data_IF_148231368145
#
_entry.id   IF_148231368145
#
_cell.length_a   1.000
_cell.length_b   1.000
_cell.length_c   1.000
_cell.angle_alpha   90.00
_cell.angle_beta   90.00
_cell.angle_gamma   90.00
#
_symmetry.space_group_name_H-M   'P 1'
#
loop_
_entity.id
_entity.type
_entity.pdbx_description
1 polymer ?
#
# COMPACT_ATOMS: atom_id res chain seq x y z
N UNK A 1 36.83 -8.74 -25.43
CA UNK A 1 35.96 -8.01 -25.45
C UNK A 1 35.63 -7.22 -24.78
N UNK A 2 35.20 -5.73 -24.75
CA UNK A 2 35.11 -4.79 -23.56
C UNK A 2 33.51 -5.07 -23.48
N UNK A 3 33.52 -5.05 -22.10
CA UNK A 3 32.23 -5.18 -21.35
C UNK A 3 31.27 -4.28 -21.72
N UNK A 4 31.53 -3.50 -22.13
CA UNK A 4 31.02 -1.97 -22.40
C UNK A 4 29.65 -2.10 -23.89
N UNK A 5 30.59 -3.13 -25.03
CA UNK A 5 29.99 -3.66 -26.00
C UNK A 5 28.86 -4.41 -25.92
N UNK A 6 29.12 -5.63 -24.58
CA UNK A 6 27.65 -6.42 -24.68
C UNK A 6 26.86 -6.07 -24.06
N UNK A 7 26.83 -4.78 -23.17
CA UNK A 7 25.78 -3.97 -22.07
C UNK A 7 25.11 -3.13 -23.16
N UNK A 8 25.70 -2.56 -24.18
CA UNK A 8 25.03 -1.99 -25.33
C UNK A 8 23.99 -2.36 -26.39
N UNK A 9 24.31 -4.11 -26.52
CA UNK A 9 23.73 -4.62 -27.12
C UNK A 9 22.05 -5.21 -26.56
N UNK A 10 22.47 -5.43 -25.13
CA UNK A 10 21.00 -5.74 -24.32
C UNK A 10 20.97 -4.68 -23.70
N UNK A 11 21.02 -3.11 -24.15
CA UNK A 11 20.45 -2.02 -22.75
C UNK A 11 19.22 -1.95 -22.32
N UNK A 12 17.80 -2.30 -23.48
CA UNK A 12 16.69 -2.83 -23.02
C UNK A 12 16.70 -3.62 -22.17
N UNK A 13 17.18 -4.89 -21.83
CA UNK A 13 16.80 -6.10 -20.77
C UNK A 13 17.47 -5.65 -19.59
N UNK A 14 18.44 -4.81 -19.83
CA UNK A 14 19.28 -4.51 -18.65
C UNK A 14 18.36 -3.26 -17.85
N UNK A 15 18.02 -2.33 -18.35
CA UNK A 15 16.98 -1.48 -18.00
C UNK A 15 15.88 -2.32 -17.14
N UNK A 16 14.62 -3.17 -18.18
CA UNK A 16 14.04 -4.13 -17.44
C UNK A 16 14.45 -4.87 -16.43
N UNK A 17 15.40 -5.48 -16.14
CA UNK A 17 15.80 -6.25 -14.83
C UNK A 17 16.35 -5.02 -13.21
N UNK A 18 17.35 -3.97 -13.97
CA UNK A 18 17.28 -2.84 -13.28
C UNK A 18 16.20 -2.36 -12.31
N UNK A 19 15.19 -1.90 -13.13
CA UNK A 19 14.03 -1.00 -12.73
C UNK A 19 12.89 -2.31 -12.09
N UNK A 20 12.88 -3.21 -12.68
CA UNK A 20 12.39 -4.34 -11.80
C UNK A 20 13.14 -4.68 -10.41
N UNK A 21 14.21 -4.78 -10.06
CA UNK A 21 14.89 -5.04 -8.90
C UNK A 21 14.85 -3.92 -7.97
N UNK A 22 14.90 -2.61 -8.74
CA UNK A 22 14.99 -0.98 -8.20
C UNK A 22 13.03 -1.11 -7.63
N UNK A 23 12.49 -1.56 -8.11
CA UNK A 23 10.83 -0.71 -8.11
C UNK A 23 10.27 -1.77 -7.09
N UNK A 24 11.02 -3.20 -6.64
CA UNK A 24 10.50 -4.37 -6.10
C UNK A 24 10.99 -3.94 -4.41
N UNK A 25 12.14 -4.26 -4.68
CA UNK A 25 13.09 -3.02 -3.63
C UNK A 25 12.78 -1.85 -2.54
N UNK A 26 12.62 -0.84 -3.80
CA UNK A 26 11.14 -0.15 -3.18
C UNK A 26 9.81 -0.46 -2.90
N UNK A 27 9.43 -1.13 -3.14
CA UNK A 27 8.01 -1.17 -2.35
C UNK A 27 8.13 -1.85 -1.26
N UNK A 28 9.10 -3.20 -0.99
CA UNK A 28 9.36 -3.52 0.14
C UNK A 28 9.97 -2.55 0.99
N UNK A 29 10.56 -1.45 0.80
CA UNK A 29 11.10 -0.51 1.43
C UNK A 29 9.82 0.24 2.20
N UNK A 30 9.24 1.05 1.38
CA UNK A 30 8.14 1.98 1.50
C UNK A 30 7.36 1.45 2.46
N UNK A 31 6.52 -0.16 2.11
CA UNK A 31 5.44 -0.81 3.17
C UNK A 31 5.73 -0.97 4.48
N UNK A 32 7.25 -0.71 4.62
CA UNK A 32 7.38 -0.48 5.98
C UNK A 32 7.63 0.44 7.30
N UNK A 33 7.99 1.44 6.17
CA UNK A 33 8.40 3.19 6.29
C UNK A 33 7.26 3.85 5.59
N UNK A 34 6.24 4.41 6.38
CA UNK A 34 5.13 4.67 5.60
C UNK A 34 5.54 6.16 4.60
N UNK A 35 6.10 6.94 6.07
CA UNK A 35 6.47 8.07 6.34
C UNK A 35 8.13 8.31 4.58
N UNK A 36 8.30 7.55 4.17
CA UNK A 36 8.98 7.18 2.86
C UNK A 36 8.19 6.52 1.37
N UNK A 37 6.58 7.08 1.63
CA UNK A 37 6.03 6.57 0.51
C UNK A 37 6.02 7.67 -0.78
N UNK A 38 6.27 8.99 -0.60
CA UNK A 38 6.34 9.81 -1.58
C UNK A 38 7.91 9.72 -2.34
N UNK A 39 8.77 8.32 -1.78
CA UNK A 39 9.55 7.79 -2.90
C UNK A 39 9.77 7.11 -4.23
N UNK A 40 8.33 6.43 -3.83
CA UNK A 40 7.73 5.66 -4.88
C UNK A 40 7.53 6.68 -5.71
N UNK A 41 7.05 7.90 -6.02
CA UNK A 41 7.19 8.66 -7.03
C UNK A 41 8.10 9.09 -7.97
N UNK A 42 9.35 8.32 -7.18
CA UNK A 42 10.64 8.92 -7.81
C UNK A 42 10.69 7.88 -8.70
N UNK A 43 10.51 6.45 -9.05
CA UNK A 43 10.08 5.39 -9.59
C UNK A 43 10.38 6.23 -11.39
N UNK A 44 9.34 6.79 -11.73
CA UNK A 44 9.42 7.37 -13.81
C UNK A 44 10.55 8.29 -13.91
N UNK A 45 10.83 8.69 -12.74
CA UNK A 45 12.23 9.95 -13.33
C UNK A 45 13.55 9.12 -13.21
N UNK A 46 13.41 7.80 -12.08
CA UNK A 46 14.66 7.26 -12.29
C UNK A 46 14.69 6.28 -13.65
N UNK A 47 13.76 5.85 -14.05
CA UNK A 47 13.05 5.19 -15.51
C UNK A 47 13.88 6.35 -16.20
N UNK A 48 13.37 7.39 -16.37
CA UNK A 48 13.73 8.20 -17.41
C UNK A 48 15.65 8.73 -17.40
N UNK A 49 16.08 8.58 -16.42
CA UNK A 49 17.21 8.72 -15.95
C UNK A 49 18.19 7.69 -16.71
N UNK A 50 17.64 6.34 -16.57
CA UNK A 50 18.41 5.16 -17.05
C UNK A 50 18.22 5.33 -19.03
N UNK A 51 17.12 5.29 -19.27
CA UNK A 51 16.86 5.30 -20.24
C UNK A 51 17.32 6.20 -21.10
N UNK A 52 17.55 7.50 -20.38
CA UNK A 52 18.66 8.44 -21.31
C UNK A 52 20.22 8.21 -20.85
N UNK A 53 20.59 7.81 -19.92
CA UNK A 53 22.47 6.93 -19.96
C UNK A 53 22.16 5.96 -20.56
N UNK A 54 21.33 4.69 -21.18
CA UNK A 54 21.48 3.59 -22.01
C UNK A 54 21.12 4.08 -23.32
N UNK A 55 21.24 5.37 -23.51
CA UNK A 55 20.89 5.99 -25.21
C UNK A 55 19.27 5.40 -25.65
N UNK A 56 18.16 5.28 -25.23
CA UNK A 56 16.96 5.41 -25.41
C UNK A 56 16.59 6.93 -25.92
N UNK A 57 17.34 7.03 -26.78
CA UNK A 57 16.63 8.32 -27.30
C UNK A 57 15.73 8.43 -28.16
N UNK A 58 14.94 9.70 -28.59
CA UNK A 58 13.37 9.67 -29.32
C UNK A 58 12.24 8.98 -29.00
N UNK A 59 11.44 10.30 -29.20
CA UNK A 59 9.96 10.47 -28.17
C UNK A 59 9.44 9.01 -28.54
N UNK A 60 9.50 8.27 -29.32
CA UNK A 60 8.49 6.54 -29.83
C UNK A 60 9.03 5.77 -29.02
N UNK A 61 10.51 5.91 -28.91
CA UNK A 61 10.82 4.77 -27.96
C UNK A 61 10.73 5.29 -26.71
N UNK A 62 11.06 6.09 -26.29
CA UNK A 62 10.86 6.65 -24.78
C UNK A 62 9.36 5.89 -24.37
N UNK A 63 8.40 6.65 -25.24
CA UNK A 63 6.92 6.30 -24.97
C UNK A 63 6.80 4.73 -24.43
N UNK A 64 7.00 3.50 -25.98
CA UNK A 64 6.77 2.54 -25.79
C UNK A 64 7.51 1.82 -24.67
N UNK A 65 9.06 1.46 -24.44
CA UNK A 65 9.50 1.37 -23.30
C UNK A 65 9.22 1.86 -22.06
N UNK A 66 9.05 2.94 -22.26
CA UNK A 66 8.82 3.66 -21.00
C UNK A 66 7.17 3.22 -20.03
N UNK A 67 6.30 3.35 -21.10
CA UNK A 67 5.27 2.39 -20.96
C UNK A 67 5.30 1.03 -19.46
N UNK A 68 6.26 0.12 -20.94
CA UNK A 68 5.91 -0.90 -20.75
C UNK A 68 6.56 -1.43 -18.76
N UNK A 69 8.10 -0.79 -18.44
CA UNK A 69 8.78 -0.51 -17.71
C UNK A 69 7.86 0.13 -16.76
N UNK A 70 7.52 1.30 -16.74
CA UNK A 70 6.57 1.87 -15.69
C UNK A 70 5.75 1.12 -15.11
N UNK A 71 4.54 0.35 -15.97
CA UNK A 71 3.32 -0.98 -16.07
C UNK A 71 4.38 -2.09 -15.03
N UNK A 72 4.92 -2.33 -15.53
CA UNK A 72 5.92 -3.59 -14.51
C UNK A 72 6.42 -3.09 -13.29
N UNK A 73 6.76 -1.90 -13.33
CA UNK A 73 7.57 -1.07 -11.89
C UNK A 73 6.47 -1.07 -11.09
N UNK A 74 5.04 -0.92 -11.68
CA UNK A 74 3.31 -0.32 -10.85
C UNK A 74 3.65 -2.00 -10.05
N UNK A 75 3.40 -3.20 -11.29
CA UNK A 75 2.84 -4.42 -10.49
C UNK A 75 3.68 -4.79 -9.66
N UNK A 76 5.35 -4.80 -9.53
CA UNK A 76 6.02 -4.92 -8.45
C UNK A 76 5.98 -4.08 -7.10
N UNK A 77 5.96 -3.32 -7.21
CA UNK A 77 5.34 -1.97 -6.20
C UNK A 77 4.15 -2.82 -5.47
N UNK A 78 3.06 -2.65 -6.64
CA UNK A 78 1.71 -3.17 -5.55
C UNK A 78 1.76 -4.72 -5.48
N UNK A 79 2.80 -5.54 -5.76
CA UNK A 79 3.36 -7.15 -5.35
C UNK A 79 3.47 -7.01 -3.84
N UNK A 80 4.96 -6.12 -3.84
CA UNK A 80 5.56 -5.87 -1.86
C UNK A 80 4.56 -5.12 -1.91
N UNK A 81 3.93 -4.01 -1.56
CA UNK A 81 3.69 -3.65 -1.04
C UNK A 81 2.08 -4.35 -0.24
N UNK A 82 1.22 -4.74 -0.97
CA UNK A 82 0.23 -6.14 -1.11
C UNK A 82 0.88 -7.03 -0.42
N UNK A 83 1.62 -7.80 -0.15
CA UNK A 83 2.57 -8.89 0.81
C UNK A 83 2.68 -8.28 2.11
N UNK A 84 3.24 -7.07 2.32
CA UNK A 84 3.64 -6.40 3.53
C UNK A 84 2.34 -6.31 3.96
N UNK A 85 1.40 -5.66 3.13
CA UNK A 85 0.10 -5.28 4.62
C UNK A 85 -0.66 -6.77 5.07
N UNK A 86 -0.65 -7.55 3.72
CA UNK A 86 -1.22 -9.02 3.96
C UNK A 86 -0.31 -9.35 5.60
N UNK A 87 1.04 -9.24 5.73
CA UNK A 87 1.51 -9.63 6.94
C UNK A 87 1.37 -8.83 7.96
N UNK A 88 0.89 -7.48 8.39
CA UNK A 88 1.14 -6.32 9.37
C UNK A 88 0.22 -5.84 9.90
N UNK A 89 -0.17 -5.94 11.17
CA UNK A 89 -1.18 -5.14 11.86
C UNK A 89 -1.08 -3.83 11.27
N UNK A 90 -2.58 -3.65 11.30
CA UNK A 90 -3.34 -2.06 10.44
C UNK A 90 -3.93 -1.38 12.11
N UNK A 91 -3.29 -0.88 12.92
CA UNK A 91 -4.02 -0.40 14.19
C UNK A 91 -4.73 1.02 13.41
N UNK A 92 -5.55 0.89 13.63
CA UNK A 92 -6.85 2.58 12.55
C UNK A 92 -7.01 3.85 14.46
N UNK A 93 -5.86 5.12 14.70
CA UNK A 93 -6.81 5.74 15.35
C UNK A 93 -7.02 6.83 15.38
N UNK A 94 -7.83 7.44 15.84
CA UNK A 94 -9.11 8.70 15.73
C UNK A 94 -8.91 9.48 17.24
N UNK A 95 -9.03 10.55 16.93
CA UNK A 95 -9.24 11.20 18.18
C UNK A 95 -10.83 12.13 18.41
N UNK A 96 -11.46 11.85 19.22
CA UNK A 96 -12.90 12.49 19.60
C UNK A 96 -13.06 13.01 21.01
N UNK A 97 -12.40 14.73 20.44
CA UNK A 97 -12.05 15.51 21.31
C UNK A 97 -11.15 15.56 22.41
N UNK A 98 -11.26 14.97 23.87
CA UNK A 98 -10.13 14.58 24.58
C UNK A 98 -10.07 13.18 24.71
N UNK A 99 -10.47 12.37 23.88
CA UNK A 99 -10.51 10.71 23.83
C UNK A 99 -10.08 10.79 22.81
N UNK A 100 -8.56 9.63 22.91
CA UNK A 100 -8.24 9.12 21.92
C UNK A 100 -8.28 7.89 21.89
N UNK A 101 -8.85 7.73 20.84
CA UNK A 101 -9.23 6.04 20.37
C UNK A 101 -7.95 4.98 18.85
N UNK A 102 -8.01 4.06 19.55
CA UNK A 102 -6.76 2.99 18.56
C UNK A 102 -7.56 1.15 18.27
N UNK A 103 -8.07 1.28 17.39
CA UNK A 103 -8.65 0.19 17.04
C UNK A 103 -7.45 -0.98 16.49
N UNK A 104 -7.72 -2.21 16.47
CA UNK A 104 -6.32 -2.91 16.09
C UNK A 104 -7.01 -3.94 16.15
N UNK A 105 -6.99 -5.59 15.02
CA UNK A 105 -6.81 -6.61 14.93
C UNK A 105 -5.62 -7.39 14.86
N UNK A 106 -5.49 -8.32 15.50
CA UNK A 106 -4.52 -9.47 15.68
C UNK A 106 -4.99 -10.75 15.65
N UNK A 107 -4.26 -11.93 14.46
CA UNK A 107 -3.26 -11.25 13.73
C UNK A 107 -5.00 -10.47 12.12
N UNK A 108 -3.98 -9.58 11.95
CA UNK A 108 -4.40 -8.81 10.74
C UNK A 108 -4.27 -9.90 9.51
N UNK A 109 -3.66 -11.20 9.46
CA UNK A 109 -3.24 -12.13 8.03
C UNK A 109 -4.11 -13.35 8.45
N UNK A 110 -4.54 -14.49 7.42
CA UNK A 110 -5.30 -15.29 7.85
C UNK A 110 -4.82 -16.39 8.45
N UNK A 111 -3.28 -16.23 9.00
CA UNK A 111 -2.27 -17.57 8.86
C UNK A 111 -2.42 -18.02 10.87
N UNK A 112 -3.25 -17.19 11.29
CA UNK A 112 -4.13 -17.76 13.01
C UNK A 112 -5.16 -18.07 12.98
N UNK A 113 -6.02 -19.27 13.72
CA UNK A 113 -6.84 -19.59 13.60
C UNK A 113 -7.89 -18.59 14.73
N UNK A 114 -7.60 -17.29 15.60
CA UNK A 114 -7.83 -17.15 16.18
C UNK A 114 -7.69 -15.61 16.10
N UNK A 115 -8.87 -14.31 16.37
CA UNK A 115 -8.72 -13.00 15.54
C UNK A 115 -9.06 -12.48 17.30
N UNK A 116 -7.89 -11.34 17.18
CA UNK A 116 -8.58 -10.51 18.50
C UNK A 116 -8.64 -9.14 17.90
N UNK A 117 -10.07 -8.86 18.02
CA UNK A 117 -10.54 -7.33 17.35
C UNK A 117 -10.36 -6.21 18.90
N UNK A 118 -9.60 -5.25 19.05
CA UNK A 118 -9.43 -4.46 20.45
C UNK A 118 -9.55 -2.85 20.04
N UNK A 119 -10.00 -2.14 20.92
CA UNK A 119 -10.27 -0.77 20.95
C UNK A 119 -9.99 -0.06 22.17
N UNK A 120 -8.70 0.30 21.73
CA UNK A 120 -7.92 1.01 23.03
C UNK A 120 -8.28 2.66 23.28
N UNK A 121 -8.97 2.74 24.63
CA UNK A 121 -9.36 4.42 24.57
C UNK A 121 -8.44 4.99 25.74
N UNK A 122 -7.77 6.06 25.30
CA UNK A 122 -7.63 6.43 26.33
C UNK A 122 -8.01 7.75 26.78
N UNK A 123 -8.14 8.46 27.88
CA UNK A 123 -8.54 8.98 28.63
C UNK A 123 -10.16 9.02 28.96
N UNK A 124 -10.39 7.65 28.66
CA UNK A 124 -11.98 7.29 28.99
C UNK A 124 -13.07 8.03 29.94
N UNK A 125 -12.37 8.86 31.13
CA UNK A 125 -12.86 8.92 32.27
C UNK A 125 -13.93 9.60 32.29
N UNK A 126 -14.27 10.51 31.18
CA UNK A 126 -15.83 11.31 31.37
C UNK A 126 -16.33 10.41 30.58
N UNK A 127 -16.23 8.96 30.42
CA UNK A 127 -17.45 8.20 29.04
C UNK A 127 -18.32 6.88 29.95
N UNK A 128 -18.80 7.60 30.69
CA UNK A 128 -19.59 7.01 32.31
C UNK A 128 -20.62 6.19 32.00
N UNK A 129 -20.87 5.44 30.80
CA UNK A 129 -21.84 4.57 30.52
C UNK A 129 -21.77 4.42 29.19
N UNK A 130 -20.91 3.22 28.72
CA UNK A 130 -20.45 2.49 27.13
C UNK A 130 -21.14 1.65 27.29
N UNK A 131 -22.42 1.87 26.01
CA UNK A 131 -22.55 0.62 25.41
C UNK A 131 -21.21 0.79 24.25
N UNK A 132 -20.58 -0.92 24.58
CA UNK A 132 -19.54 -1.01 23.11
C UNK A 132 -20.38 -1.86 22.38
N UNK A 133 -20.36 -1.67 20.89
CA UNK A 133 -20.51 -2.78 19.91
C UNK A 133 -19.49 -3.08 18.80
N UNK A 134 -19.69 -4.06 18.41
CA UNK A 134 -18.57 -4.39 17.43
C UNK A 134 -19.33 -4.83 16.25
N UNK A 135 -19.18 -4.31 15.12
CA UNK A 135 -19.54 -5.11 14.10
C UNK A 135 -18.42 -5.42 13.22
N UNK A 136 -18.67 -6.43 12.59
CA UNK A 136 -17.62 -7.40 11.69
C UNK A 136 -18.32 -7.40 10.64
N UNK A 137 -17.98 -7.39 9.28
CA UNK A 137 -18.70 -7.42 7.92
C UNK A 137 -17.77 -7.54 7.22
N UNK A 138 -17.99 -8.34 5.94
CA UNK A 138 -17.77 -8.59 4.45
C UNK A 138 -19.04 -8.72 3.46
N UNK A 139 -18.61 -8.54 2.32
CA UNK A 139 -19.63 -8.78 1.30
C UNK A 139 -20.37 -10.06 1.22
N UNK A 140 -20.46 -11.01 1.86
CA UNK A 140 -21.07 -12.25 2.33
C UNK A 140 -21.65 -12.52 4.08
N UNK A 141 -20.44 -11.70 4.87
CA UNK A 141 -21.07 -11.97 6.21
C UNK A 141 -21.26 -10.65 7.16
N UNK A 142 -21.97 -10.89 8.26
CA UNK A 142 -22.35 -9.59 9.11
C UNK A 142 -22.69 -10.30 10.30
N UNK A 143 -21.86 -9.91 11.29
CA UNK A 143 -22.28 -10.01 12.71
C UNK A 143 -21.55 -8.75 13.66
N UNK A 144 -22.52 -8.61 14.58
CA UNK A 144 -22.93 -7.66 15.43
C UNK A 144 -22.69 -8.27 16.85
N UNK A 145 -21.57 -7.85 17.56
CA UNK A 145 -21.05 -8.21 18.79
C UNK A 145 -21.11 -7.29 20.00
N UNK A 146 -21.74 -7.39 20.95
CA UNK A 146 -21.95 -6.70 22.21
C UNK A 146 -21.77 -7.16 23.83
N UNK A 147 -22.64 -8.19 23.34
CA UNK A 147 -22.48 -9.37 24.98
C UNK A 147 -21.33 -9.84 25.04
N UNK A 148 -20.13 -10.35 24.05
CA UNK A 148 -18.98 -10.73 24.34
C UNK A 148 -17.85 -10.18 24.29
N UNK A 149 -18.23 -8.62 24.04
CA UNK A 149 -17.03 -7.68 24.29
C UNK A 149 -16.40 -7.81 25.58
N UNK A 150 -15.41 -7.83 25.85
CA UNK A 150 -14.53 -7.61 27.27
C UNK A 150 -14.17 -6.55 27.76
N UNK A 151 -13.74 -5.91 28.61
CA UNK A 151 -12.68 -5.00 28.70
C UNK A 151 -11.79 -5.05 30.14
N UNK A 152 -10.86 -4.52 30.22
CA UNK A 152 -9.84 -3.83 31.23
C UNK A 152 -9.33 -2.30 31.35
N UNK A 153 -9.40 -1.59 32.41
CA UNK A 153 -9.07 -1.00 32.42
C UNK A 153 -7.80 -0.65 33.33
N UNK A 154 -6.87 0.30 32.88
CA UNK A 154 -5.25 0.47 33.32
C UNK A 154 -5.09 2.43 33.53
N UNK A 155 -5.13 2.53 34.59
CA UNK A 155 -5.15 4.23 35.23
C UNK A 155 -5.97 4.78 34.14
N UNK A 156 -5.64 5.63 33.41
CA UNK A 156 -6.73 6.46 31.89
C UNK A 156 -6.75 5.74 30.71
N UNK A 157 -6.60 4.08 30.90
CA UNK A 157 -6.56 3.73 29.43
C UNK A 157 -7.93 2.73 29.75
N UNK A 158 -8.39 2.93 29.24
CA UNK A 158 -9.47 1.15 28.67
C UNK A 158 -8.99 0.92 27.14
N UNK A 159 -9.15 -0.67 27.67
CA UNK A 159 -9.03 -1.86 26.35
C UNK A 159 -10.09 -2.53 26.59
N UNK A 160 -11.18 -2.43 25.03
CA UNK A 160 -12.47 -3.17 24.91
C UNK A 160 -11.75 -4.49 23.88
N UNK A 161 -12.13 -5.17 23.74
CA UNK A 161 -11.58 -6.13 23.22
C UNK A 161 -12.75 -7.63 22.44
N UNK A 162 -12.40 -8.42 21.66
CA UNK A 162 -12.90 -9.50 21.57
C UNK A 162 -12.22 -10.35 20.76
N UNK A 163 -12.45 -12.01 21.03
CA UNK A 163 -11.81 -13.14 20.52
C UNK A 163 -12.53 -13.77 19.78
N UNK A 164 -12.24 -13.60 18.45
CA UNK A 164 -13.37 -14.22 17.28
C UNK A 164 -12.95 -15.65 17.86
N UNK A 165 -14.05 -16.51 17.86
CA UNK A 165 -13.59 -18.41 17.98
C UNK A 165 -12.88 -18.86 16.87
N UNK A 166 -11.93 -20.00 17.32
CA UNK A 166 -11.85 -20.21 15.35
C UNK A 166 -13.03 -20.75 14.73
N UNK A 167 -12.35 -20.49 13.44
CA UNK A 167 -12.98 -20.89 12.21
C UNK A 167 -14.37 -20.09 12.07
N UNK A 168 -14.80 -18.79 12.87
CA UNK A 168 -16.07 -18.23 13.09
C UNK A 168 -16.17 -17.28 11.80
N UNK A 169 -15.08 -16.95 11.64
CA UNK A 169 -15.01 -16.16 10.30
C UNK A 169 -14.69 -16.93 8.59
N UNK A 170 -15.94 -16.68 8.17
CA UNK A 170 -15.67 -17.24 6.51
C UNK A 170 -14.44 -16.73 5.63
N UNK A 171 -14.06 -16.89 4.72
CA UNK A 171 -12.98 -16.29 4.06
C UNK A 171 -13.23 -15.25 3.51
N UNK A 172 -12.46 -14.59 4.09
CA UNK A 172 -13.01 -12.89 3.11
C UNK A 172 -12.36 -11.98 3.52
N UNK A 173 -12.20 -10.96 2.90
CA UNK A 173 -12.00 -9.60 3.59
C UNK A 173 -12.95 -8.48 4.15
N UNK A 174 -12.23 -7.94 5.35
CA UNK A 174 -13.38 -8.00 6.42
C UNK A 174 -13.16 -6.45 6.57
N UNK A 175 -14.53 -5.70 6.85
CA UNK A 175 -14.38 -4.48 7.85
C UNK A 175 -14.70 -4.69 9.28
N UNK A 176 -14.09 -3.83 10.08
CA UNK A 176 -14.86 -3.36 11.18
C UNK A 176 -15.15 -2.42 11.99
N UNK A 177 -16.10 -2.04 12.41
CA UNK A 177 -16.69 -1.02 13.27
C UNK A 177 -16.78 -1.04 14.58
N UNK A 178 -16.26 -0.34 15.29
CA UNK A 178 -16.42 -0.24 16.80
C UNK A 178 -17.02 0.79 16.87
N UNK A 179 -18.04 0.60 18.32
CA UNK A 179 -18.58 2.01 18.25
C UNK A 179 -19.49 2.05 19.82
N UNK A 180 -18.98 3.30 20.61
CA UNK A 180 -19.08 3.34 21.97
C UNK A 180 -19.12 4.88 22.11
N UNK A 181 -20.47 5.09 22.81
CA UNK A 181 -20.98 6.03 23.21
C UNK A 181 -21.71 6.54 22.12
N UNK A 182 -21.51 7.96 21.12
CA UNK A 182 -22.09 8.17 20.05
C UNK A 182 -20.61 8.53 19.25
N UNK A 183 -20.21 7.66 19.52
CA UNK A 183 -18.50 7.29 18.19
C UNK A 183 -18.35 6.06 17.87
N UNK A 184 -18.12 5.95 16.17
CA UNK A 184 -17.22 4.91 15.70
C UNK A 184 -16.35 5.40 14.79
N UNK A 185 -15.42 4.23 15.61
CA UNK A 185 -14.16 4.09 14.75
C UNK A 185 -14.33 2.76 13.84
N UNK A 186 -14.11 3.25 12.36
CA UNK A 186 -14.03 1.55 11.36
C UNK A 186 -12.41 1.74 11.03
N UNK A 187 -12.05 0.64 11.19
CA UNK A 187 -11.05 -0.40 10.25
C UNK A 187 -10.94 -1.51 9.32
N UNK A 188 -10.15 -1.10 8.62
CA UNK A 188 -10.14 -2.63 7.95
C UNK A 188 -9.71 -3.81 8.85
N UNK A 189 -10.76 -4.80 8.87
CA UNK A 189 -11.08 -6.20 8.98
C UNK A 189 -9.42 -6.81 8.75
N UNK A 190 -9.90 -8.04 9.54
CA UNK A 190 -8.62 -9.14 9.33
C UNK A 190 -8.85 -9.92 7.94
N UNK A 191 -7.70 -10.64 6.94
CA UNK A 191 -8.16 -10.80 5.97
C UNK A 191 -7.56 -12.48 6.39
N UNK A 192 -9.36 -13.42 5.77
CA UNK A 192 -9.25 -14.41 6.42
C UNK A 192 -9.04 -15.31 4.56
N UNK A 193 -8.36 -14.90 3.85
CA UNK A 193 -8.09 -15.56 2.76
C UNK A 193 -6.74 -16.01 2.25
N UNK A 194 -6.59 -17.11 1.41
CA UNK A 194 -5.11 -17.10 1.35
C UNK A 194 -4.49 -16.46 0.80
N UNK A 195 -3.00 -16.20 0.82
CA UNK A 195 -2.15 -14.83 0.09
C UNK A 195 -2.12 -14.71 -1.22
N UNK A 196 -2.23 -15.93 -1.77
CA UNK A 196 -2.65 -15.87 -3.39
C UNK A 196 -3.69 -14.84 -3.80
N UNK A 197 -4.41 -15.30 -3.12
CA UNK A 197 -5.96 -14.78 -3.64
C UNK A 197 -6.25 -13.62 -3.15
N UNK A 198 -5.30 -13.15 -2.01
CA UNK A 198 -5.28 -11.81 -1.60
C UNK A 198 -4.42 -11.03 -2.77
N UNK A 199 -3.77 -11.60 -3.05
CA UNK A 199 -2.30 -10.42 -3.70
C UNK A 199 -3.11 -11.19 -5.66
N UNK A 200 -3.40 -11.63 -5.59
CA UNK A 200 -4.52 -11.96 -6.85
C UNK A 200 -5.43 -10.45 -7.17
N UNK A 201 -6.10 -10.37 -6.24
CA UNK A 201 -7.11 -9.44 -5.80
C UNK A 201 -6.64 -7.78 -5.72
N UNK A 202 -5.81 -7.72 -4.75
CA UNK A 202 -5.24 -6.30 -4.41
C UNK A 202 -4.48 -5.89 -5.47
N UNK A 203 -3.17 -6.61 -6.00
CA UNK A 203 -2.25 -6.25 -6.98
C UNK A 203 -2.73 -5.55 -8.20
N UNK A 204 -4.09 -5.89 -8.65
CA UNK A 204 -4.58 -5.41 -9.91
C UNK A 204 -4.87 -4.10 -9.66
N UNK A 205 -5.66 -3.68 -8.44
CA UNK A 205 -6.52 -2.63 -8.17
C UNK A 205 -5.31 -1.14 -7.85
N UNK A 206 -4.07 -1.95 -7.37
CA UNK A 206 -2.84 -0.98 -6.83
C UNK A 206 -2.27 -0.62 -7.83
N UNK A 207 -2.35 -1.65 -8.82
CA UNK A 207 -1.35 -1.39 -9.90
C UNK A 207 -1.39 -0.42 -11.08
N UNK A 208 -3.07 -0.11 -11.10
CA UNK A 208 -3.64 0.70 -12.13
C UNK A 208 -3.38 1.92 -11.74
N UNK A 209 -3.75 2.25 -9.58
CA UNK A 209 -3.57 3.51 -9.32
C UNK A 209 -2.22 4.06 -9.23
N UNK A 210 -1.07 3.06 -8.99
CA UNK A 210 0.21 3.46 -9.44
C UNK A 210 0.36 3.86 -11.09
N UNK A 211 -0.28 2.99 -11.75
CA UNK A 211 0.38 3.32 -13.08
C UNK A 211 0.01 4.37 -13.97
N UNK A 212 -1.36 5.17 -13.29
CA UNK A 212 -1.81 5.94 -13.69
C UNK A 212 -0.61 7.57 -13.18
N UNK A 213 -0.21 7.58 -12.19
CA UNK A 213 0.80 8.68 -11.48
C UNK A 213 1.42 8.70 -12.65
N UNK A 214 2.32 7.34 -12.28
CA UNK A 214 3.40 7.03 -12.60
C UNK A 214 3.53 7.80 -14.58
N UNK A 215 2.63 7.54 -15.37
CA UNK A 215 2.52 7.82 -16.76
C UNK A 215 2.43 9.28 -16.51
N UNK A 216 1.66 9.91 -15.97
CA UNK A 216 1.83 11.59 -15.36
C UNK A 216 2.90 12.10 -15.12
N UNK A 217 3.79 11.62 -14.89
CA UNK A 217 4.77 12.02 -14.09
C UNK A 217 6.27 11.24 -15.68
N UNK A 218 6.18 10.29 -16.14
CA UNK A 218 6.81 10.00 -16.91
C UNK A 218 6.52 10.56 -18.55
N UNK A 219 5.10 10.80 -18.63
CA UNK A 219 5.03 11.45 -19.99
C UNK A 219 5.53 12.97 -19.79
N UNK A 220 5.50 13.99 -18.43
CA UNK A 220 6.11 15.08 -18.21
C UNK A 220 7.33 15.14 -18.58
N UNK A 221 7.86 14.34 -17.94
CA UNK A 221 9.77 14.30 -18.35
C UNK A 221 9.66 13.89 -19.36
N UNK A 222 9.36 13.31 -20.15
CA UNK A 222 9.70 12.81 -21.60
C UNK A 222 9.21 14.50 -22.65
N UNK A 223 8.51 15.19 -22.43
CA UNK A 223 8.21 15.77 -23.38
C UNK A 223 9.16 17.18 -22.87
N UNK A 224 9.72 17.77 -21.26
CA UNK A 224 10.58 18.18 -20.87
C UNK A 224 11.95 18.02 -21.61
N UNK A 225 12.23 16.46 -21.48
CA UNK A 225 13.34 16.41 -22.74
C UNK A 225 13.70 16.57 -23.94
N UNK A 226 12.22 16.58 -24.67
CA UNK A 226 12.55 16.76 -25.83
C UNK A 226 12.36 18.17 -25.94
N UNK A 227 11.63 18.88 -25.32
CA UNK A 227 12.23 20.44 -25.29
C UNK A 227 13.13 21.07 -25.05
N UNK A 228 14.33 20.76 -24.17
CA UNK A 228 15.66 20.84 -24.13
C UNK A 228 16.21 20.46 -25.31
N UNK A 229 15.87 19.42 -25.78
CA UNK A 229 16.66 18.87 -26.82
C UNK A 229 16.39 19.62 -28.31
N UNK A 230 15.04 20.16 -28.31
CA UNK A 230 14.88 20.74 -29.82
C UNK A 230 15.60 22.12 -29.54
N UNK A 231 15.45 22.77 -28.68
CA UNK A 231 16.12 24.15 -27.81
C UNK A 231 17.64 24.13 -28.01
N UNK A 232 18.15 23.23 -27.87
CA UNK A 232 19.80 23.16 -28.13
C UNK A 232 19.85 22.97 -29.60
N UNK A 233 19.41 22.07 -30.03
CA UNK A 233 19.70 21.86 -31.43
C UNK A 233 19.04 23.40 -32.57
N UNK A 234 18.69 24.29 -32.08
CA UNK A 234 18.17 25.29 -32.54
C UNK A 234 19.72 26.35 -32.24
N UNK A 235 19.92 25.87 -31.30
CA UNK A 235 21.15 27.06 -31.13
C UNK A 235 22.45 26.77 -31.51
N UNK A 236 22.45 25.30 -31.86
CA UNK A 236 24.11 25.09 -32.54
C UNK A 236 23.66 25.15 -33.77
N UNK A 237 22.53 25.93 -34.45
CA UNK A 237 22.46 26.00 -35.97
C UNK A 237 22.48 27.45 -36.47
N UNK A 238 22.50 28.58 -35.27
CA UNK A 238 23.51 29.52 -35.47
C UNK A 238 24.58 29.92 -34.90
#
# INVERSE_FOLDING_TARGET
>A
MPVNANIRKYNSVFILIITALLAYGLGYFVSYFESLFLLVFLVPIVILILMHYLGLYGLKKRLIYGVVIVFIAALLISSAESQVYYSTDHPVSASYGSITATANVRPFSGNFPAYNFSLALDNYKDLKTLNFSLHIASSAYSANITTQLKNYTSGNQMIVYYVAPSGSLPLGIYNYTFTFANYSLTAPGPINAPLNTWLADSVLFATILYFIYYEIILLAGIFLMRSIEHSRSYRNKK
#
